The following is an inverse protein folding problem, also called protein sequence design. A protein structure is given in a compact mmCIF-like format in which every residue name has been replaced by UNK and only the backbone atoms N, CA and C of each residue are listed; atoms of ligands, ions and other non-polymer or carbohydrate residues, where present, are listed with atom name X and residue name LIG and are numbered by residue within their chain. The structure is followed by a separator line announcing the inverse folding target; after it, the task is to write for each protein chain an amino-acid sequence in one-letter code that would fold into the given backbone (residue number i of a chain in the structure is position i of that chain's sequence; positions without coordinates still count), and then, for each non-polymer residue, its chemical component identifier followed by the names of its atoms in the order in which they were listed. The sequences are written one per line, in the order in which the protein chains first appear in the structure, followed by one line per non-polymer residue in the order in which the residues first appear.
data_IF_674870875885
#
_entry.id   IF_674870875885
#
_cell.length_a   1.000
_cell.length_b   1.000
_cell.length_c   1.000
_cell.angle_alpha   90.00
_cell.angle_beta   90.00
_cell.angle_gamma   90.00
#
_symmetry.space_group_name_H-M   'P 1'
#
loop_
_entity.id
_entity.type
_entity.pdbx_description
1 polymer ?
#
# COMPACT_ATOMS: atom_id res chain seq x y z
N UNK A 1 9.04 0.42 -6.29
CA UNK A 1 9.77 0.39 -7.89
C UNK A 1 10.80 -0.82 -7.82
N UNK A 2 12.29 -0.93 -7.40
CA UNK A 2 12.50 -2.09 -7.39
C UNK A 2 12.02 -3.39 -7.05
N UNK A 3 11.31 -3.89 -6.18
CA UNK A 3 10.43 -5.15 -5.62
C UNK A 3 9.73 -5.10 -7.08
N UNK A 4 8.84 -4.30 -7.52
CA UNK A 4 8.19 -4.01 -8.64
C UNK A 4 8.16 -4.88 -9.68
N UNK A 5 9.73 -3.92 -10.10
CA UNK A 5 10.06 -4.87 -11.23
C UNK A 5 10.81 -6.02 -10.97
N UNK A 6 11.38 -6.78 -9.48
CA UNK A 6 11.45 -8.10 -9.99
C UNK A 6 10.16 -8.57 -10.05
N UNK A 7 9.19 -8.18 -9.99
CA UNK A 7 7.98 -9.25 -9.56
C UNK A 7 7.62 -8.89 -11.53
N UNK A 8 8.13 -8.59 -12.39
CA UNK A 8 7.52 -8.64 -13.74
C UNK A 8 7.08 -7.45 -14.09
N UNK A 9 6.65 -6.55 -13.02
CA UNK A 9 5.86 -5.80 -13.59
C UNK A 9 6.28 -4.33 -13.46
N UNK A 10 5.93 -3.23 -14.82
CA UNK A 10 6.79 -1.93 -14.62
C UNK A 10 5.94 -0.81 -13.72
N UNK A 11 6.36 0.26 -13.32
CA UNK A 11 5.47 1.35 -12.84
C UNK A 11 4.79 1.90 -13.77
N UNK A 12 4.52 2.03 -15.23
CA UNK A 12 3.81 1.52 -16.42
C UNK A 12 2.57 1.39 -16.12
N UNK A 13 2.48 -0.04 -15.75
CA UNK A 13 1.27 -1.37 -15.96
C UNK A 13 0.55 -1.11 -14.45
N UNK A 14 0.85 0.14 -13.66
CA UNK A 14 -0.29 0.74 -12.14
C UNK A 14 -0.75 1.96 -12.99
N UNK A 15 -1.84 1.94 -12.43
CA UNK A 15 -2.83 3.03 -12.98
C UNK A 15 -3.29 4.13 -11.73
N UNK A 16 -3.18 2.76 -10.27
CA UNK A 16 -3.69 3.06 -8.71
C UNK A 16 -2.44 2.87 -7.86
N UNK A 17 -3.23 4.25 -6.78
CA UNK A 17 -2.17 3.92 -5.49
C UNK A 17 -2.89 4.22 -4.49
N UNK A 18 -3.28 3.61 -3.44
CA UNK A 18 -3.60 3.48 -2.36
C UNK A 18 -2.99 3.52 -1.51
N UNK A 19 -1.93 4.58 -0.64
CA UNK A 19 -1.45 4.90 1.01
C UNK A 19 -2.27 4.32 2.01
N UNK A 20 -2.09 4.01 2.55
CA UNK A 20 -2.43 3.71 4.44
C UNK A 20 -2.29 4.77 4.92
N UNK A 21 -1.06 5.15 5.23
CA UNK A 21 -0.66 6.12 5.66
C UNK A 21 0.87 6.73 5.53
N UNK A 22 1.11 7.85 5.93
CA UNK A 22 2.70 8.04 5.08
C UNK A 22 3.87 8.15 6.58
N UNK A 23 4.16 7.26 7.14
CA UNK A 23 5.36 6.87 7.62
C UNK A 23 6.10 6.96 6.38
N UNK A 24 7.57 6.89 6.18
CA UNK A 24 8.73 6.69 5.64
C UNK A 24 9.05 5.57 4.66
N UNK A 25 8.44 4.26 5.34
CA UNK A 25 9.22 3.14 4.98
C UNK A 25 7.61 2.25 4.15
N UNK A 26 6.17 3.42 4.40
CA UNK A 26 5.58 3.32 3.41
C UNK A 26 5.66 4.05 2.05
N UNK A 27 6.19 4.83 2.16
CA UNK A 27 6.32 6.07 0.97
C UNK A 27 7.54 6.44 0.39
N UNK A 28 8.50 6.64 1.04
CA UNK A 28 9.70 6.88 0.27
C UNK A 28 10.14 6.49 -1.01
N UNK A 29 9.71 5.04 -1.84
CA UNK A 29 10.20 4.71 -3.29
C UNK A 29 9.03 5.48 -3.91
N UNK A 30 7.91 6.53 -3.01
CA UNK A 30 7.06 7.50 -4.51
C UNK A 30 7.42 8.16 -5.41
N UNK A 31 8.58 8.83 -5.04
CA UNK A 31 9.54 10.16 -6.35
C UNK A 31 9.86 9.26 -6.79
N UNK A 32 11.04 8.13 -6.64
CA UNK A 32 11.05 7.36 -7.77
C UNK A 32 10.18 6.70 -9.02
N UNK A 33 8.78 5.70 -7.97
CA UNK A 33 7.86 5.45 -8.50
C UNK A 33 7.56 6.96 -9.84
N UNK A 34 7.04 7.77 -9.16
CA UNK A 34 6.41 8.57 -10.16
C UNK A 34 7.43 9.34 -11.67
N UNK A 35 8.44 9.73 -11.00
CA UNK A 35 9.14 9.87 -12.27
C UNK A 35 9.33 9.14 -13.24
N UNK A 36 10.17 7.62 -12.59
CA UNK A 36 10.11 6.39 -13.96
C UNK A 36 8.90 6.12 -14.27
N UNK A 37 7.46 6.29 -13.64
CA UNK A 37 6.29 5.82 -14.54
C UNK A 37 6.14 7.02 -15.78
N UNK A 38 6.26 8.38 -15.19
CA UNK A 38 6.39 9.57 -16.12
C UNK A 38 7.38 9.32 -17.76
N UNK A 39 8.50 9.21 -16.97
CA UNK A 39 9.77 8.90 -18.05
C UNK A 39 9.60 7.94 -18.97
N UNK A 40 8.68 6.59 -18.65
CA UNK A 40 8.75 5.14 -19.55
C UNK A 40 7.55 4.95 -19.91
N UNK A 41 6.43 6.27 -19.44
CA UNK A 41 4.86 5.75 -20.14
C UNK A 41 4.69 6.19 -21.77
N UNK A 42 5.76 5.69 -22.53
CA UNK A 42 5.99 6.54 -23.63
C UNK A 42 4.43 5.61 -24.80
N UNK A 43 3.70 5.49 -25.19
CA UNK A 43 2.74 5.07 -25.64
C UNK A 43 1.29 4.30 -24.88
N UNK A 44 1.40 4.61 -23.42
CA UNK A 44 0.67 4.24 -22.35
C UNK A 44 0.57 5.61 -21.55
N UNK A 45 0.90 6.78 -21.63
CA UNK A 45 0.36 8.02 -21.22
C UNK A 45 -0.75 8.04 -20.74
N UNK A 46 -1.22 7.63 -19.68
CA UNK A 46 -2.49 7.78 -18.88
C UNK A 46 -2.17 8.41 -17.41
N UNK A 47 -3.65 8.98 -17.06
CA UNK A 47 -3.20 9.74 -15.47
C UNK A 47 -2.70 8.53 -14.47
N UNK A 48 -2.44 8.96 -14.03
CA UNK A 48 -2.06 7.97 -12.23
C UNK A 48 -2.91 8.28 -11.56
N UNK A 49 -3.40 7.33 -10.96
CA UNK A 49 -4.55 8.15 -9.75
C UNK A 49 -3.95 7.39 -8.24
N UNK A 50 -4.17 8.11 -7.52
CA UNK A 50 -3.10 8.01 -6.07
C UNK A 50 -4.13 8.57 -5.24
N UNK A 51 -4.74 7.66 -4.21
CA UNK A 51 -5.16 8.11 -2.67
C UNK A 51 -5.10 7.68 -1.80
N UNK A 52 -5.35 8.50 -0.39
CA UNK A 52 -4.47 8.45 0.77
C UNK A 52 -5.08 8.78 1.80
N UNK A 53 -4.40 8.93 3.33
CA UNK A 53 -4.93 9.89 3.94
C UNK A 53 -4.62 11.35 3.66
N UNK A 54 -4.76 12.24 4.63
CA UNK A 54 -4.46 13.51 4.92
C UNK A 54 -2.96 13.36 4.69
N UNK A 55 -2.55 14.54 4.02
CA UNK A 55 -0.92 14.99 3.23
C UNK A 55 -0.85 13.74 1.75
N UNK A 56 -1.44 13.27 1.33
CA UNK A 56 -1.25 12.54 0.02
C UNK A 56 -1.20 13.63 -1.21
N UNK A 57 -2.29 14.39 -0.96
CA UNK A 57 -2.39 15.56 -2.27
C UNK A 57 -1.10 16.05 -2.04
N UNK A 58 -0.69 17.01 -0.68
CA UNK A 58 0.39 17.71 -0.41
C UNK A 58 1.98 16.96 -1.04
N UNK A 59 1.97 15.89 -0.54
CA UNK A 59 2.84 14.81 -0.78
C UNK A 59 3.38 14.70 -2.58
N UNK A 60 2.27 14.75 -3.04
CA UNK A 60 2.64 14.23 -4.65
C UNK A 60 2.97 15.92 -5.66
N UNK A 61 1.81 16.95 -4.71
CA UNK A 61 2.25 17.91 -5.46
C UNK A 61 3.98 19.02 -4.87
N UNK A 62 4.09 18.76 -3.39
CA UNK A 62 5.32 18.72 -3.45
C UNK A 62 6.64 18.23 -3.79
N UNK A 63 6.33 16.92 -4.35
CA UNK A 63 7.62 15.70 -5.30
C UNK A 63 7.27 16.26 -6.54
N UNK A 64 6.58 16.04 -7.37
CA UNK A 64 6.39 16.15 -8.65
C UNK A 64 5.28 17.58 -9.57
N UNK A 65 4.47 18.43 -8.58
CA UNK A 65 4.31 19.48 -8.69
C UNK A 65 4.92 20.94 -9.78
N UNK A 66 3.92 21.37 -10.20
CA UNK A 66 5.33 22.50 -11.27
C UNK A 66 6.34 23.13 -10.13
N UNK A 67 5.73 23.56 -8.59
CA UNK A 67 7.11 23.81 -7.51
C UNK A 67 7.75 22.86 -6.88
N UNK A 68 7.17 21.59 -7.41
CA UNK A 68 7.63 20.11 -6.21
C UNK A 68 9.21 20.29 -6.65
N UNK A 69 9.90 19.55 -5.82
CA UNK A 69 10.98 18.82 -5.18
C UNK A 69 11.97 18.79 -6.81
N UNK A 70 11.06 17.86 -7.73
CA UNK A 70 11.33 16.78 -9.51
C UNK A 70 11.44 18.39 -10.23
N UNK A 71 10.75 19.12 -9.87
CA UNK A 71 9.87 19.87 -11.13
C UNK A 71 11.65 20.52 -11.92
N UNK A 72 12.31 20.23 -11.34
CA UNK A 72 13.47 20.88 -12.60
C UNK A 72 13.79 20.01 -13.31
N UNK A 73 13.37 18.46 -12.78
CA UNK A 73 14.10 17.29 -13.70
C UNK A 73 12.77 17.33 -15.35
N UNK A 74 11.67 16.92 -14.46
CA UNK A 74 11.10 17.25 -15.43
C UNK A 74 10.45 17.97 -16.48
N UNK A 75 10.76 19.62 -16.21
CA UNK A 75 10.63 20.77 -16.31
C UNK A 75 12.13 20.66 -17.98
N UNK A 76 13.39 20.37 -17.53
CA UNK A 76 14.54 20.25 -18.27
C UNK A 76 14.12 19.12 -19.32
N UNK A 77 13.28 18.07 -19.07
CA UNK A 77 12.96 16.63 -20.09
C UNK A 77 11.96 17.33 -21.24
N UNK A 78 10.97 17.93 -20.82
CA UNK A 78 10.18 18.76 -21.33
C UNK A 78 10.31 19.40 -22.32
N UNK A 79 11.32 20.36 -22.05
CA UNK A 79 11.95 21.69 -22.82
C UNK A 79 13.29 21.36 -23.48
N UNK A 80 14.01 20.80 -22.95
CA UNK A 80 15.38 20.56 -23.70
C UNK A 80 15.35 19.84 -25.38
N UNK A 81 15.54 20.48 -26.37
CA UNK A 81 15.52 19.77 -27.46
C UNK A 81 16.43 18.53 -27.68
N UNK A 82 18.00 18.01 -26.72
CA UNK A 82 18.31 17.11 -26.88
C UNK A 82 17.17 16.14 -25.75
N UNK A 83 16.50 16.33 -24.88
CA UNK A 83 15.56 15.15 -24.64
C UNK A 83 14.08 15.17 -25.06
N UNK A 84 13.76 16.39 -26.00
CA UNK A 84 13.10 16.05 -27.27
C UNK A 84 13.03 14.86 -28.42
N UNK A 85 14.28 15.26 -28.84
CA UNK A 85 14.60 14.48 -29.84
C UNK A 85 14.77 12.50 -29.20
N UNK A 86 15.82 12.68 -28.16
CA UNK A 86 15.38 10.98 -27.11
C UNK A 86 13.85 10.68 -27.04
N UNK A 87 12.97 11.43 -26.82
CA UNK A 87 11.53 11.07 -26.87
C UNK A 87 11.04 10.29 -27.64
N UNK A 88 11.69 11.41 -28.65
CA UNK A 88 10.79 10.67 -30.09
C UNK A 88 11.46 9.46 -30.51
N UNK A 89 12.89 9.94 -30.44
CA UNK A 89 13.66 8.08 -30.64
C UNK A 89 13.04 7.03 -29.99
N UNK A 90 12.15 7.55 -28.93
CA UNK A 90 11.76 6.03 -27.84
C UNK A 90 10.08 6.26 -28.62
N UNK A 91 9.82 6.60 -29.64
CA UNK A 91 8.40 6.46 -30.29
C UNK A 91 7.42 7.52 -29.45
N UNK A 92 7.95 8.72 -28.97
CA UNK A 92 6.86 9.56 -28.11
C UNK A 92 7.02 10.55 -29.14
N UNK A 93 5.82 11.71 -29.25
CA UNK A 93 5.14 12.56 -29.76
C UNK A 93 5.41 13.56 -29.14
N UNK A 94 5.49 14.82 -29.49
CA UNK A 94 5.74 16.42 -29.61
C UNK A 94 4.24 16.80 -29.27
N UNK A 95 4.09 18.26 -28.07
CA UNK A 95 4.68 18.05 -27.36
C UNK A 95 5.01 17.42 -26.09
N UNK A 96 6.37 16.72 -25.54
CA UNK A 96 6.09 15.61 -24.28
C UNK A 96 5.62 16.51 -23.60
N UNK A 97 4.34 16.16 -22.81
CA UNK A 97 3.95 16.24 -21.77
C UNK A 97 4.41 16.19 -20.23
N UNK A 98 3.85 17.16 -19.36
CA UNK A 98 4.38 17.06 -18.08
C UNK A 98 4.36 15.88 -17.34
N UNK A 99 4.22 15.25 -15.93
CA UNK A 99 3.57 14.22 -15.33
C UNK A 99 2.09 14.83 -14.83
N UNK A 100 1.57 13.40 -15.25
CA UNK A 100 -0.12 13.67 -15.43
C UNK A 100 -0.76 12.34 -13.74
N UNK A 101 -0.37 13.42 -12.77
CA UNK A 101 -0.98 12.63 -11.37
C UNK A 101 -2.03 13.43 -10.55
N UNK A 102 -3.17 12.71 -10.41
CA UNK A 102 -4.18 13.08 -9.91
C UNK A 102 -4.06 12.24 -8.33
N UNK A 103 -4.09 12.82 -7.77
CA UNK A 103 -4.11 13.29 -6.23
C UNK A 103 -5.27 13.24 -4.90
N UNK A 104 -5.64 12.63 -4.20
CA UNK A 104 -6.85 12.91 -3.66
C UNK A 104 -6.56 11.94 -1.81
N UNK A 105 -6.79 13.34 -0.90
CA UNK A 105 -6.70 12.86 0.57
C UNK A 105 -8.12 12.27 0.49
N UNK A 106 -8.12 11.31 1.60
CA UNK A 106 -9.41 10.67 1.42
C UNK A 106 -9.27 9.95 2.83
N UNK A 107 -10.85 9.80 3.09
CA UNK A 107 -10.84 9.41 4.60
C UNK A 107 -11.78 8.11 5.05
N UNK A 108 -12.50 7.84 6.07
CA UNK A 108 -13.40 6.40 6.00
C UNK A 108 -14.92 6.60 4.58
N UNK A 109 -14.97 5.56 4.44
CA UNK A 109 -16.11 5.66 3.72
C UNK A 109 -15.79 4.73 2.38
N UNK A 110 -16.66 5.27 1.47
CA UNK A 110 -16.04 4.41 -0.04
C UNK A 110 -15.44 5.85 -0.68
N UNK A 111 -13.98 5.48 -1.31
CA UNK A 111 -13.13 6.24 -1.54
C UNK A 111 -12.63 5.67 -3.16
N UNK A 112 -13.18 4.82 -3.74
CA UNK A 112 -13.11 4.72 -5.16
C UNK A 112 -14.35 3.61 -5.72
N UNK A 113 -14.94 3.94 -6.95
CA UNK A 113 -15.71 2.82 -7.72
C UNK A 113 -15.00 3.03 -9.04
N UNK A 114 -14.65 1.76 -9.80
CA UNK A 114 -14.42 1.41 -10.89
C UNK A 114 -15.44 0.48 -11.68
N UNK A 115 -15.68 0.28 -12.78
CA UNK A 115 -16.41 -0.42 -13.70
C UNK A 115 -17.15 -1.99 -12.79
N UNK A 116 -16.42 -2.74 -12.29
CA UNK A 116 -16.41 -3.91 -11.63
C UNK A 116 -15.97 -4.44 -10.46
N UNK A 117 -15.07 -2.85 -10.35
CA UNK A 117 -14.41 -3.19 -8.38
C UNK A 117 -14.75 -1.71 -7.75
N UNK A 118 -14.60 -1.84 -6.17
CA UNK A 118 -14.82 -0.86 -5.77
C UNK A 118 -13.49 -0.72 -4.50
N UNK A 119 -13.44 0.08 -3.65
CA UNK A 119 -12.09 0.64 -2.89
C UNK A 119 -13.41 1.18 -1.44
N UNK A 120 -13.16 0.75 -0.54
CA UNK A 120 -13.75 1.07 0.80
C UNK A 120 -12.51 1.60 2.15
N UNK A 121 -12.45 2.52 2.70
CA UNK A 121 -11.61 2.80 3.65
C UNK A 121 -12.44 2.32 4.67
N UNK A 122 -11.28 2.21 6.35
CA UNK A 122 -11.73 2.88 7.36
C UNK A 122 -10.90 2.68 8.03
N UNK A 123 -10.95 3.81 9.14
CA UNK A 123 -9.74 4.70 10.13
C UNK A 123 -8.90 3.12 10.62
N UNK A 124 -8.00 2.91 10.42
CA UNK A 124 -6.95 2.26 11.22
C UNK A 124 -6.19 3.35 12.61
N UNK A 125 -5.82 2.27 14.16
CA UNK A 125 -5.75 3.40 14.96
C UNK A 125 -3.77 2.64 14.83
N UNK A 126 -2.92 3.67 14.57
CA UNK A 126 -1.51 3.98 14.84
C UNK A 126 -1.01 4.22 15.44
N UNK A 127 -0.98 6.16 14.64
CA UNK A 127 0.05 7.19 15.31
C UNK A 127 -0.94 8.35 15.58
N UNK A 128 -2.07 8.62 15.29
CA UNK A 128 -3.09 8.90 16.10
C UNK A 128 -2.44 9.70 17.71
N UNK A 129 -2.77 11.48 17.20
CA UNK A 129 -3.07 12.14 16.40
C UNK A 129 -2.29 12.83 15.26
N UNK A 130 -0.89 12.22 15.23
CA UNK A 130 0.41 12.57 14.91
C UNK A 130 -0.07 12.09 13.30
N UNK A 131 -0.71 11.25 12.96
CA UNK A 131 -0.67 10.61 11.42
C UNK A 131 -2.04 10.11 11.31
N UNK A 132 -2.72 10.53 10.16
CA UNK A 132 -3.62 10.13 9.97
C UNK A 132 -3.52 7.94 9.17
N UNK A 133 -4.11 7.21 9.70
CA UNK A 133 -3.87 6.11 9.07
C UNK A 133 -4.79 5.24 8.46
N UNK A 134 -5.29 4.39 7.36
CA UNK A 134 -6.21 3.92 6.71
C UNK A 134 -5.91 2.34 6.18
N UNK A 135 -7.28 1.84 6.48
CA UNK A 135 -6.74 0.23 6.11
C UNK A 135 -8.40 0.46 4.72
N UNK A 136 -7.58 -0.75 3.63
CA UNK A 136 -8.31 -0.30 2.50
C UNK A 136 -9.34 -1.95 2.08
N UNK A 137 -10.83 -2.17 2.12
CA UNK A 137 -11.00 -3.45 1.13
C UNK A 137 -11.10 -3.00 -0.16
N UNK A 138 -10.75 -4.07 -0.63
CA UNK A 138 -11.02 -4.10 -2.52
C UNK A 138 -12.21 -5.10 -2.60
N UNK A 139 -13.38 -4.75 -2.96
CA UNK A 139 -14.26 -5.37 -3.32
C UNK A 139 -13.98 -5.76 -5.05
N UNK A 140 -14.06 -6.66 -5.90
CA UNK A 140 -13.89 -7.18 -7.06
C UNK A 140 -14.22 -8.44 -7.79
N UNK A 141 -14.36 -8.63 -9.09
CA UNK A 141 -15.20 -10.07 -9.19
C UNK A 141 -14.49 -11.28 -8.69
N UNK A 142 -13.45 -11.18 -8.65
CA UNK A 142 -12.29 -12.47 -8.19
C UNK A 142 -12.84 -12.74 -6.98
N UNK A 143 -13.15 -11.64 -5.92
CA UNK A 143 -12.94 -11.53 -4.55
C UNK A 143 -12.53 -10.33 -4.17
N UNK A 144 -13.12 -10.58 -2.92
CA UNK A 144 -12.45 -9.39 -1.62
C UNK A 144 -11.45 -9.23 -0.85
N UNK A 145 -10.62 -8.50 -0.60
CA UNK A 145 -9.41 -8.03 -0.38
C UNK A 145 -9.27 -7.20 0.52
N UNK A 146 -8.77 -7.10 2.08
CA UNK A 146 -8.33 -5.63 2.80
C UNK A 146 -6.89 -6.02 3.84
N UNK A 147 -6.16 -4.70 3.38
CA UNK A 147 -5.32 -4.08 3.46
C UNK A 147 -5.12 -3.70 4.77
N UNK A 148 -4.77 -3.89 6.05
CA UNK A 148 -5.00 -2.78 7.70
C UNK A 148 -3.93 -1.83 7.12
N UNK A 149 -2.81 -1.93 6.23
CA UNK A 149 -1.79 -0.70 6.92
C UNK A 149 -1.36 -1.04 8.32
N UNK A 150 -0.65 0.16 9.11
CA UNK A 150 -0.04 -0.53 10.46
C UNK A 150 -1.33 0.03 11.49
N UNK A 151 -1.50 -0.48 12.01
CA UNK A 151 -3.01 -1.01 13.14
C UNK A 151 -2.70 -1.82 14.33
N UNK A 152 -3.11 -1.37 15.61
CA UNK A 152 -3.37 -1.83 16.71
C UNK A 152 -4.89 -2.72 16.37
N UNK A 153 -4.99 -3.89 17.24
CA UNK A 153 -6.30 -4.26 16.55
C UNK A 153 -7.65 -3.49 17.07
N UNK A 154 -8.30 -3.10 16.28
CA UNK A 154 -9.82 -2.17 16.51
C UNK A 154 -10.88 -2.70 15.29
N UNK A 155 -11.85 -2.23 15.98
CA UNK A 155 -13.56 -2.58 15.54
C UNK A 155 -13.57 -1.86 14.21
N UNK A 156 -12.91 -0.90 13.63
CA UNK A 156 -13.20 -0.09 12.33
C UNK A 156 -12.64 -1.06 11.30
N UNK A 157 -11.59 -1.65 11.57
CA UNK A 157 -10.53 -2.82 10.31
C UNK A 157 -11.21 -3.74 10.42
N UNK A 158 -11.75 -4.68 11.71
CA UNK A 158 -12.91 -5.87 11.55
C UNK A 158 -13.87 -5.78 10.94
N UNK A 159 -14.36 -4.66 11.28
CA UNK A 159 -15.95 -3.95 10.59
C UNK A 159 -15.64 -4.10 8.64
N UNK A 160 -14.42 -3.55 8.30
CA UNK A 160 -14.53 -3.29 7.11
C UNK A 160 -13.72 -5.08 6.39
N UNK A 161 -13.34 -5.50 7.08
CA UNK A 161 -12.68 -6.72 6.64
C UNK A 161 -14.10 -7.66 6.83
N UNK A 162 -15.01 -7.53 7.65
CA UNK A 162 -16.42 -8.73 7.64
C UNK A 162 -16.38 -9.51 6.22
N UNK A 163 -16.55 -10.90 6.09
CA UNK A 163 -16.20 -11.52 5.55
C UNK A 163 -15.46 -11.95 4.47
N UNK A 164 -14.39 -10.46 4.43
CA UNK A 164 -13.20 -11.26 3.06
C UNK A 164 -12.63 -11.92 2.62
N UNK A 165 -12.18 -12.51 1.65
CA UNK A 165 -11.75 -13.67 1.34
C UNK A 165 -10.45 -13.54 1.60
N UNK A 166 -9.59 -12.56 1.52
CA UNK A 166 -8.41 -12.46 2.28
C UNK A 166 -8.05 -10.91 3.18
N UNK A 167 -7.38 -10.84 4.11
CA UNK A 167 -7.07 -10.12 4.91
C UNK A 167 -5.36 -10.45 5.22
N UNK A 168 -4.98 -8.98 4.65
CA UNK A 168 -3.38 -8.70 4.54
C UNK A 168 -3.37 -7.84 5.94
N UNK A 169 -2.84 -8.66 7.15
CA UNK A 169 -2.82 -7.69 8.18
C UNK A 169 -1.47 -7.86 8.54
N UNK A 170 -0.83 -6.49 9.12
CA UNK A 170 0.35 -6.32 9.88
C UNK A 170 0.69 -7.28 10.99
N UNK A 171 1.82 -7.66 11.50
CA UNK A 171 2.25 -8.11 12.04
C UNK A 171 3.25 -8.33 12.54
N UNK A 172 3.67 -7.13 13.88
CA UNK A 172 5.23 -7.03 13.67
C UNK A 172 5.91 -7.45 14.57
N UNK A 173 5.25 -7.96 15.81
CA UNK A 173 6.44 -9.51 16.71
C UNK A 173 4.75 -10.62 17.39
N UNK A 174 6.05 -10.89 18.22
CA UNK A 174 4.63 -11.80 18.84
C UNK A 174 4.09 -11.15 20.14
N UNK A 175 2.88 -11.50 19.94
CA UNK A 175 1.50 -10.14 20.97
C UNK A 175 2.26 -9.69 22.44
N UNK A 176 3.18 -10.95 23.27
CA UNK A 176 3.24 -11.08 24.43
C UNK A 176 4.46 -10.23 24.61
N UNK A 177 5.30 -10.39 23.63
CA UNK A 177 6.69 -9.39 23.19
C UNK A 177 6.37 -8.03 23.38
N UNK A 178 5.66 -7.93 22.23
CA UNK A 178 4.95 -6.31 21.95
C UNK A 178 4.12 -5.73 23.47
N UNK A 179 3.89 -6.61 24.26
CA UNK A 179 2.60 -6.12 25.47
C UNK A 179 4.01 -5.57 26.46
N UNK A 180 5.08 -6.69 26.67
CA UNK A 180 6.22 -6.27 27.84
C UNK A 180 6.93 -5.27 27.28
N UNK A 181 7.23 -5.15 26.12
CA UNK A 181 8.03 -3.71 25.29
C UNK A 181 7.06 -2.56 25.05
N UNK A 182 6.39 -2.44 25.53
CA UNK A 182 4.73 -1.68 25.27
C UNK A 182 4.99 -0.51 23.86
N UNK A 183 5.06 -1.73 23.05
CA UNK A 183 5.25 -1.59 21.21
C UNK A 183 3.55 -1.80 20.44
N UNK A 184 2.41 -2.36 21.26
CA UNK A 184 0.96 -2.50 21.15
C UNK A 184 0.20 -1.41 21.20
N UNK A 185 0.19 -0.44 21.31
CA UNK A 185 -0.63 0.68 20.96
C UNK A 185 -0.84 1.35 19.84
N UNK A 186 -0.01 0.73 19.23
CA UNK A 186 -0.23 1.30 17.56
C UNK A 186 -0.03 0.16 16.67
N UNK A 187 -0.08 -0.94 16.97
CA UNK A 187 0.72 -1.77 15.87
C UNK A 187 0.46 -3.34 16.54
N UNK A 188 0.03 -4.43 15.63
CA UNK A 188 -0.34 -5.60 15.98
C UNK A 188 0.44 -6.78 16.07
N UNK A 189 0.65 -7.55 16.69
CA UNK A 189 1.18 -8.82 17.02
C UNK A 189 0.69 -10.19 16.16
N UNK A 190 1.14 -11.05 16.71
CA UNK A 190 0.50 -12.64 16.02
C UNK A 190 -1.27 -12.74 16.33
N UNK A 191 -1.41 -12.74 18.00
CA UNK A 191 -2.48 -13.13 18.78
C UNK A 191 -3.86 -12.16 18.01
N UNK A 192 -3.57 -10.84 18.21
CA UNK A 192 -3.67 -9.82 17.63
C UNK A 192 -4.96 -9.34 16.05
N UNK A 193 -3.67 -10.12 15.67
CA UNK A 193 -4.45 -10.16 13.44
C UNK A 193 -5.12 -11.41 14.05
N UNK A 194 -4.95 -12.55 14.66
CA UNK A 194 -5.52 -13.90 14.51
C UNK A 194 -6.88 -13.09 15.28
N UNK A 195 -7.12 -12.67 15.94
CA UNK A 195 -8.73 -12.05 16.87
C UNK A 195 -9.15 -11.35 15.85
N UNK A 196 -8.77 -10.33 15.20
CA UNK A 196 -9.40 -9.46 14.30
C UNK A 196 -9.69 -10.08 12.95
N UNK A 197 -9.26 -10.84 12.43
CA UNK A 197 -9.48 -12.01 11.57
C UNK A 197 -10.28 -13.02 11.68
N UNK A 198 -10.50 -13.36 13.08
CA UNK A 198 -11.57 -14.44 13.66
C UNK A 198 -12.66 -14.02 13.67
N UNK A 199 -13.11 -12.78 14.25
CA UNK A 199 -14.20 -11.66 14.49
C UNK A 199 -14.91 -11.51 13.54
N UNK A 200 -13.65 -10.87 12.12
CA UNK A 200 -14.10 -10.41 11.33
C UNK A 200 -14.68 -11.84 9.76
N UNK A 201 -14.55 -12.84 10.37
CA UNK A 201 -14.85 -14.07 9.61
C UNK A 201 -14.32 -13.99 8.00
N UNK A 202 -12.88 -14.03 8.06
CA UNK A 202 -12.00 -13.86 6.63
C UNK A 202 -11.64 -15.24 6.85
N UNK A 203 -11.79 -15.84 5.44
CA UNK A 203 -10.97 -16.71 4.77
C UNK A 203 -9.60 -16.78 5.00
N UNK A 204 -8.70 -16.14 4.76
CA UNK A 204 -7.39 -16.54 4.83
C UNK A 204 -6.62 -14.85 5.52
N UNK A 205 -5.93 -15.27 6.50
CA UNK A 205 -5.22 -14.15 6.93
C UNK A 205 -3.91 -14.40 6.40
N UNK A 206 -3.22 -13.09 5.76
CA UNK A 206 -2.19 -13.09 5.64
C UNK A 206 -0.87 -11.81 6.20
N UNK A 207 -0.18 -12.65 6.63
CA UNK A 207 0.84 -11.95 7.79
C UNK A 207 1.65 -11.13 6.88
N UNK A 208 1.81 -9.34 7.14
CA UNK A 208 2.64 -8.65 6.76
C UNK A 208 3.71 -7.75 7.77
N UNK A 209 4.36 -7.42 6.82
CA UNK A 209 4.77 -6.10 8.05
C UNK A 209 5.72 -6.50 9.39
N UNK A 210 6.34 -7.59 9.07
CA UNK A 210 6.84 -8.44 10.29
C UNK A 210 8.03 -7.80 10.94
N UNK A 211 8.28 -7.67 11.89
CA UNK A 211 9.89 -7.27 12.59
C UNK A 211 10.59 -7.92 12.19
N UNK A 212 12.23 -7.52 12.56
CA UNK A 212 13.02 -8.29 12.88
C UNK A 212 13.03 -9.69 13.47
N UNK A 213 12.23 -9.41 15.13
CA UNK A 213 12.82 -10.82 15.97
C UNK A 213 11.80 -11.73 15.52
N UNK A 214 10.58 -11.66 14.54
CA UNK A 214 9.22 -12.46 14.19
C UNK A 214 10.04 -13.21 12.96
N UNK A 215 10.74 -12.18 12.19
CA UNK A 215 11.39 -12.79 11.17
C UNK A 215 12.51 -13.89 11.23
N UNK A 216 12.88 -14.16 12.53
CA UNK A 216 14.10 -15.41 12.61
C UNK A 216 13.64 -16.35 12.61
N UNK A 217 14.08 -17.53 12.33
CA UNK A 217 13.62 -18.58 12.11
C UNK A 217 13.71 -19.30 13.51
N UNK A 218 12.32 -20.17 14.00
CA UNK A 218 11.85 -20.66 15.16
C UNK A 218 10.82 -19.98 15.71
N UNK A 219 10.99 -18.43 15.60
CA UNK A 219 10.00 -17.46 16.20
C UNK A 219 8.66 -17.19 15.23
N UNK A 220 9.19 -17.06 13.65
CA UNK A 220 8.28 -17.41 12.54
C UNK A 220 6.52 -18.80 12.93
N UNK A 221 7.63 -19.45 13.03
CA UNK A 221 7.41 -21.00 13.31
C UNK A 221 6.39 -21.44 14.39
N UNK A 222 6.99 -20.71 15.52
CA UNK A 222 5.92 -20.36 16.80
C UNK A 222 4.69 -19.13 16.30
N UNK A 223 4.64 -18.53 15.71
CA UNK A 223 3.66 -16.91 15.30
C UNK A 223 2.91 -18.12 14.76
N UNK A 224 3.00 -19.05 13.90
CA UNK A 224 1.88 -19.54 12.68
C UNK A 224 1.33 -20.34 14.31
N UNK A 225 1.84 -20.84 14.66
CA UNK A 225 1.18 -21.93 15.62
C UNK A 225 0.50 -21.20 16.63
N UNK A 226 0.56 -19.97 17.49
CA UNK A 226 -0.21 -19.04 18.23
C UNK A 226 -1.08 -18.69 17.51
N UNK A 227 -1.56 -18.26 15.85
CA UNK A 227 -2.06 -17.50 15.45
C UNK A 227 -3.15 -18.54 14.99
N UNK A 228 -2.69 -20.16 14.80
CA UNK A 228 -3.41 -21.24 14.18
C UNK A 228 -4.38 -21.22 15.70
N UNK A 229 -3.89 -21.33 16.72
CA UNK A 229 -4.88 -21.57 17.54
C UNK A 229 -6.14 -20.61 18.55
N UNK A 230 -6.28 -19.65 17.42
CA UNK A 230 -7.18 -18.31 17.21
C UNK A 230 -8.10 -18.26 16.23
N UNK A 231 -7.23 -18.60 15.04
CA UNK A 231 -7.85 -18.19 13.57
C UNK A 231 -8.37 -19.87 13.19
N UNK A 232 -9.53 -19.70 12.55
CA UNK A 232 -9.38 -21.47 11.88
C UNK A 232 -9.84 -21.52 10.83
N UNK A 233 -9.30 -20.07 10.28
CA UNK A 233 -9.14 -20.16 8.45
C UNK A 233 -7.30 -20.27 8.07
N UNK A 234 -7.17 -20.29 6.97
CA UNK A 234 -5.83 -20.27 6.11
C UNK A 234 -5.04 -19.16 6.68
N UNK A 235 -3.93 -19.52 7.19
CA UNK A 235 -2.79 -18.69 8.04
C UNK A 235 -1.62 -18.54 6.60
N UNK A 236 -1.21 -17.63 6.32
CA UNK A 236 -0.08 -17.53 5.44
C UNK A 236 1.10 -16.21 6.57
N UNK A 237 2.40 -16.59 6.29
CA UNK A 237 3.51 -15.52 6.51
C UNK A 237 3.61 -15.35 5.00
N UNK A 238 3.76 -13.96 4.66
CA UNK A 238 4.23 -13.51 3.56
C UNK A 238 5.98 -13.63 3.77
N UNK A 239 6.42 -13.61 2.26
CA UNK A 239 7.69 -13.89 2.51
C UNK A 239 7.61 -13.03 0.60
N UNK A 240 9.15 -11.99 0.65
CA UNK A 240 9.55 -10.90 -0.30
C UNK A 240 8.75 -11.62 -1.42
N UNK A 241 8.02 -10.68 -2.65
CA UNK A 241 7.61 -11.26 -3.93
C UNK A 241 6.54 -12.89 -3.98
N UNK A 242 5.92 -13.00 -2.38
CA UNK A 242 5.30 -14.20 -2.71
C UNK A 242 3.88 -13.72 -3.78
N UNK A 243 3.37 -14.51 -4.57
CA UNK A 243 2.18 -14.30 -5.25
C UNK A 243 0.89 -15.08 -4.18
N UNK A 244 -0.25 -14.31 -4.09
CA UNK A 244 -1.18 -14.88 -3.01
C UNK A 244 -2.43 -15.24 -3.73
N UNK A 245 -3.01 -16.09 -4.51
CA UNK A 245 -4.02 -15.94 -4.99
C UNK A 245 -5.50 -15.73 -4.27
N UNK A 246 -6.53 -15.55 -4.90
CA UNK A 246 -7.58 -14.64 -3.92
C UNK A 246 -8.57 -16.24 -3.91
#
# INVERSE_FOLDING_TARGET
THKLVKAGLWPTDIDYIFFTHHHFDHDVDYPCFLLCRWDQSIGKENQLKVYGPTLTEKITEDIIGKNGVFAHDWIARVNSPMSQQIHVNRGGTLPRKPPDVFAKDVTEGKVFVGDDWEVTAAIAEHAQPWLDSLAYRFDTPEGSMVFTGDTRPCKSVVDLASNADIMFCMCWDDQEVMKENKEDGGQCGTTGAAEMAQEAGVKKLVLVHTGPNLSLHGNKEKGIGDVSKIFDGKVVFSDELMVIDV
#
